data_IF_522706305538
#
_entry.id   IF_522706305538
#
_cell.length_a   1.000
_cell.length_b   1.000
_cell.length_c   1.000
_cell.angle_alpha   90.00
_cell.angle_beta   90.00
_cell.angle_gamma   90.00
#
_symmetry.space_group_name_H-M   'P 1'
#
loop_
_entity.id
_entity.type
_entity.pdbx_description
1 polymer ?
#
# COMPACT_ATOMS: atom_id res chain seq x y z
N UNK A 1 23.06 16.09 -23.09
CA UNK A 1 22.63 17.22 -22.26
C UNK A 1 23.10 16.31 -20.96
N UNK A 2 23.52 17.06 -19.96
CA UNK A 2 23.76 16.49 -18.34
C UNK A 2 22.35 16.63 -17.80
N UNK A 3 21.92 15.91 -17.12
CA UNK A 3 20.84 16.28 -16.42
C UNK A 3 21.16 16.48 -14.58
N UNK A 4 20.42 16.83 -14.40
CA UNK A 4 21.02 17.65 -12.12
C UNK A 4 20.05 16.86 -11.60
N UNK A 5 20.08 15.83 -10.59
CA UNK A 5 19.21 15.12 -9.86
C UNK A 5 19.22 15.61 -8.21
N UNK A 6 18.36 16.09 -7.85
CA UNK A 6 18.16 16.47 -6.43
C UNK A 6 17.42 15.35 -5.63
N UNK A 7 18.44 14.89 -4.46
CA UNK A 7 17.43 13.73 -3.13
C UNK A 7 16.82 14.55 -2.24
N UNK A 8 15.71 14.48 -2.35
CA UNK A 8 15.01 14.66 -1.01
C UNK A 8 13.89 13.67 -0.28
N UNK A 9 14.60 12.79 0.49
CA UNK A 9 14.43 11.80 1.27
C UNK A 9 15.47 11.96 2.50
N UNK A 10 14.53 11.48 3.46
CA UNK A 10 14.93 11.48 5.15
C UNK A 10 16.16 10.84 5.39
N UNK A 11 16.59 9.42 4.21
CA UNK A 11 17.55 8.67 4.19
C UNK A 11 18.59 9.49 2.98
N UNK A 12 18.92 10.36 2.74
CA UNK A 12 19.34 11.29 1.66
C UNK A 12 20.52 10.67 0.86
N UNK A 13 21.23 9.82 2.01
CA UNK A 13 22.70 9.43 1.94
C UNK A 13 22.78 7.97 1.51
N UNK A 14 21.80 7.17 1.62
CA UNK A 14 21.76 6.27 1.40
C UNK A 14 21.28 6.16 -0.06
N UNK A 15 20.52 6.83 -0.52
CA UNK A 15 20.01 7.33 -2.07
C UNK A 15 20.89 7.42 -2.74
N UNK A 16 21.72 8.48 -2.40
CA UNK A 16 23.12 8.91 -2.77
C UNK A 16 24.05 8.35 -3.06
N UNK A 17 24.39 7.58 -2.10
CA UNK A 17 25.50 6.03 -2.61
C UNK A 17 24.85 5.16 -3.57
N UNK A 18 23.57 5.07 -3.70
CA UNK A 18 23.21 3.70 -4.59
C UNK A 18 23.08 4.45 -5.87
N UNK A 19 22.71 5.75 -5.91
CA UNK A 19 23.08 6.16 -7.91
C UNK A 19 24.36 6.66 -8.07
N UNK A 20 25.35 6.76 -6.52
CA UNK A 20 26.91 6.90 -7.23
C UNK A 20 27.65 5.65 -7.67
N UNK A 21 26.54 4.44 -6.60
CA UNK A 21 27.44 3.03 -7.08
C UNK A 21 27.01 2.54 -8.86
N UNK A 22 25.41 3.08 -9.01
CA UNK A 22 24.86 2.52 -10.43
C UNK A 22 26.17 3.49 -11.01
N UNK A 23 26.75 4.43 -11.10
CA UNK A 23 27.63 4.86 -12.27
C UNK A 23 26.76 5.90 -13.56
N UNK A 24 26.30 6.11 -13.32
CA UNK A 24 24.96 6.67 -14.47
C UNK A 24 25.49 7.93 -15.33
N UNK A 25 25.83 7.60 -16.64
CA UNK A 25 26.49 8.43 -17.44
C UNK A 25 25.37 9.99 -17.25
N UNK A 26 25.96 11.23 -17.66
CA UNK A 26 25.52 12.13 -17.85
C UNK A 26 24.44 12.78 -16.62
N UNK A 27 24.84 12.56 -15.34
CA UNK A 27 24.16 12.48 -14.48
C UNK A 27 24.66 13.01 -13.07
N UNK A 28 24.14 14.68 -12.72
CA UNK A 28 25.18 15.06 -11.49
C UNK A 28 24.34 15.65 -10.48
N UNK A 29 24.87 15.06 -9.41
CA UNK A 29 24.15 15.11 -7.89
C UNK A 29 23.96 16.71 -7.65
N UNK A 30 22.69 17.15 -7.09
CA UNK A 30 22.60 18.35 -6.44
C UNK A 30 22.55 17.97 -4.88
N UNK A 31 23.45 19.11 -4.26
CA UNK A 31 23.32 19.35 -2.72
C UNK A 31 22.07 19.54 -2.23
N UNK A 32 21.83 20.55 -2.98
CA UNK A 32 20.41 21.78 -2.67
C UNK A 32 19.33 22.12 -3.99
N UNK A 33 18.82 22.25 -3.56
CA UNK A 33 17.30 22.97 -4.83
C UNK A 33 18.05 24.13 -5.13
N UNK A 34 17.90 23.82 -6.28
CA UNK A 34 18.69 25.53 -7.46
C UNK A 34 17.81 24.97 -8.87
N UNK A 35 18.36 26.88 -9.91
CA UNK A 35 17.20 26.65 -10.80
C UNK A 35 17.73 25.75 -12.21
N UNK A 36 18.31 25.21 -11.81
CA UNK A 36 19.04 23.81 -13.34
C UNK A 36 18.78 22.52 -12.71
N UNK A 37 18.38 22.33 -11.67
CA UNK A 37 18.33 21.04 -11.41
C UNK A 37 16.39 20.74 -12.01
N UNK A 38 16.47 19.59 -12.66
CA UNK A 38 15.92 19.05 -13.66
C UNK A 38 15.01 17.46 -13.10
N UNK A 39 15.47 16.78 -12.39
CA UNK A 39 15.27 15.45 -12.06
C UNK A 39 15.29 15.43 -9.85
N UNK A 40 13.95 15.16 -9.66
CA UNK A 40 14.22 15.06 -8.29
C UNK A 40 13.66 13.65 -8.08
N UNK A 41 14.24 13.05 -6.96
CA UNK A 41 14.37 11.59 -6.39
C UNK A 41 13.36 12.17 -4.63
N UNK A 42 12.73 11.67 -4.33
CA UNK A 42 12.12 11.82 -2.60
C UNK A 42 11.07 11.70 -2.10
N UNK A 43 10.88 12.11 -1.12
CA UNK A 43 9.14 11.63 -0.54
C UNK A 43 8.69 12.86 -1.13
N UNK A 44 7.31 12.53 -1.48
CA UNK A 44 6.38 13.40 -1.91
C UNK A 44 5.91 14.49 -1.18
N UNK A 45 6.12 15.15 0.47
CA UNK A 45 6.22 16.02 0.82
C UNK A 45 6.92 16.93 0.98
N UNK A 46 8.31 16.54 0.93
CA UNK A 46 9.66 17.09 0.96
C UNK A 46 9.37 17.64 -0.97
N UNK A 47 8.97 17.13 -1.80
CA UNK A 47 9.52 17.62 -2.88
C UNK A 47 8.02 18.58 -2.85
N UNK A 48 7.06 18.51 -2.52
CA UNK A 48 6.22 19.37 -2.43
C UNK A 48 6.39 20.83 -2.02
N UNK A 49 7.08 20.84 -0.89
CA UNK A 49 7.84 22.39 0.07
C UNK A 49 8.87 22.57 -1.29
N UNK A 50 9.82 21.99 -1.99
CA UNK A 50 11.16 22.39 -3.21
C UNK A 50 10.55 23.03 -4.09
N UNK A 51 9.43 22.92 -4.29
CA UNK A 51 8.74 22.65 -6.29
C UNK A 51 8.68 24.30 -6.41
N UNK A 52 8.70 25.54 -5.72
CA UNK A 52 8.93 26.42 -6.17
C UNK A 52 10.40 27.10 -5.78
N UNK A 53 11.28 26.46 -5.82
CA UNK A 53 12.85 26.39 -5.87
C UNK A 53 13.42 25.70 -6.95
N UNK A 54 12.56 24.84 -8.03
CA UNK A 54 12.50 24.15 -9.20
C UNK A 54 11.85 24.56 -10.55
N UNK A 55 12.56 25.53 -10.95
CA UNK A 55 11.79 26.04 -12.24
C UNK A 55 12.03 25.25 -13.37
N UNK A 56 13.27 24.53 -13.53
CA UNK A 56 13.81 23.62 -14.74
C UNK A 56 13.27 21.94 -14.27
N UNK A 57 12.38 21.66 -12.97
CA UNK A 57 12.10 20.90 -12.94
C UNK A 57 11.41 19.87 -14.38
N UNK A 58 11.51 18.78 -14.89
CA UNK A 58 11.27 17.98 -15.81
C UNK A 58 10.38 16.33 -15.42
N UNK A 59 11.14 15.89 -14.16
CA UNK A 59 10.72 14.98 -13.42
C UNK A 59 10.83 14.71 -12.52
N UNK A 60 10.11 14.24 -11.32
CA UNK A 60 9.97 13.70 -10.43
C UNK A 60 9.80 12.35 -10.12
N UNK A 61 10.64 11.12 -9.42
CA UNK A 61 10.45 10.15 -9.13
C UNK A 61 9.83 10.28 -7.48
N UNK A 62 8.61 9.72 -6.98
CA UNK A 62 8.66 9.55 -5.71
C UNK A 62 9.33 8.12 -4.99
N UNK A 63 9.66 7.99 -3.97
CA UNK A 63 10.28 6.97 -3.31
C UNK A 63 9.15 6.34 -2.86
N UNK A 64 8.09 6.80 -2.36
CA UNK A 64 6.68 6.20 -2.07
C UNK A 64 5.61 5.92 -3.26
N UNK A 65 4.23 4.84 -3.17
CA UNK A 65 3.28 4.78 -3.55
C UNK A 65 2.69 5.62 -3.93
N UNK A 66 2.51 6.48 -2.56
CA UNK A 66 1.33 7.55 -2.35
C UNK A 66 2.03 8.65 -2.65
N UNK A 67 1.28 9.66 -3.51
CA UNK A 67 1.37 11.00 -4.02
C UNK A 67 0.71 12.10 -3.55
N UNK A 68 -0.15 12.19 -2.71
CA UNK A 68 -1.36 12.93 -2.47
C UNK A 68 -0.74 14.51 -2.10
N UNK A 69 0.39 14.56 -1.77
CA UNK A 69 1.12 16.03 -1.84
C UNK A 69 1.28 16.55 -2.79
N UNK A 70 1.41 15.58 -4.53
CA UNK A 70 1.88 16.13 -5.18
C UNK A 70 0.81 16.18 -6.74
N UNK A 71 -0.92 15.96 -6.36
CA UNK A 71 -1.69 15.58 -6.66
C UNK A 71 -2.45 16.69 -6.92
N UNK A 72 -2.67 17.65 -5.67
CA UNK A 72 -4.11 18.04 -5.31
C UNK A 72 -4.55 19.14 -6.16
N UNK A 73 -5.96 20.14 -6.46
CA UNK A 73 -6.11 20.85 -7.37
C UNK A 73 -5.53 21.68 -7.78
N UNK A 74 -4.43 22.17 -6.73
CA UNK A 74 -3.38 22.93 -7.11
C UNK A 74 -2.03 22.44 -7.62
N UNK A 75 -2.03 21.32 -7.42
CA UNK A 75 -0.63 20.58 -7.89
C UNK A 75 -0.15 21.34 -9.12
N UNK A 76 1.11 21.86 -9.25
CA UNK A 76 1.86 21.98 -10.58
C UNK A 76 1.98 20.55 -11.30
N UNK A 77 1.98 20.89 -12.69
CA UNK A 77 1.83 19.44 -13.52
C UNK A 77 2.18 19.54 -14.65
N UNK A 78 3.33 20.46 -14.88
CA UNK A 78 4.86 21.03 -16.05
C UNK A 78 6.16 20.11 -15.62
N UNK A 79 5.68 18.92 -15.38
CA UNK A 79 6.50 17.85 -14.84
C UNK A 79 6.39 16.44 -15.08
N UNK A 80 7.14 15.14 -15.46
CA UNK A 80 6.20 13.92 -15.32
C UNK A 80 6.86 13.27 -13.83
N UNK A 81 5.47 12.93 -13.43
CA UNK A 81 5.45 12.61 -11.99
C UNK A 81 5.53 10.38 -11.94
N UNK A 82 6.73 10.15 -11.62
CA UNK A 82 6.32 8.87 -11.43
C UNK A 82 6.31 8.79 -9.44
N UNK A 83 5.93 7.11 -9.30
CA UNK A 83 5.72 6.66 -8.24
C UNK A 83 6.59 5.06 -7.82
N UNK A 84 7.05 4.88 -6.39
CA UNK A 84 7.16 3.42 -6.47
C UNK A 84 6.25 2.57 -6.51
N UNK A 85 6.05 1.67 -7.68
CA UNK A 85 4.75 0.50 -7.95
C UNK A 85 5.70 -0.98 -7.98
N UNK A 86 4.74 -2.03 -7.63
CA UNK A 86 5.57 -3.42 -8.02
C UNK A 86 6.21 -3.87 -6.17
N UNK A 87 6.76 -2.93 -5.67
CA UNK A 87 8.38 -3.33 -4.77
C UNK A 87 7.85 -3.36 -3.20
N UNK A 88 6.05 -3.12 -2.74
CA UNK A 88 5.67 -3.00 -1.79
C UNK A 88 5.02 -4.40 -1.45
N UNK A 89 4.63 -4.71 -2.61
CA UNK A 89 3.60 -6.06 -2.51
C UNK A 89 3.77 -7.62 -1.27
N UNK A 90 4.93 -8.03 -1.80
CA UNK A 90 5.61 -9.23 -0.39
C UNK A 90 5.38 -8.22 0.06
N UNK A 91 5.80 -6.78 1.55
CA UNK A 91 6.18 -6.73 3.16
C UNK A 91 4.60 -6.76 2.89
N UNK A 92 3.64 -5.84 1.89
CA UNK A 92 2.63 -5.69 2.18
C UNK A 92 1.59 -7.27 3.34
N UNK A 93 1.71 -8.14 1.98
CA UNK A 93 1.22 -9.55 1.79
C UNK A 93 1.39 -10.22 3.19
N UNK A 94 3.00 -9.91 3.41
CA UNK A 94 3.22 -10.43 4.96
C UNK A 94 2.73 -9.51 6.28
N UNK A 95 2.60 -8.38 6.04
CA UNK A 95 2.28 -7.92 7.19
C UNK A 95 0.57 -8.15 7.48
N UNK A 96 -0.17 -8.30 6.19
CA UNK A 96 -1.82 -9.22 6.56
C UNK A 96 -1.55 -10.53 7.02
N UNK A 97 -1.06 -11.50 6.07
CA UNK A 97 -1.09 -12.77 6.48
C UNK A 97 -0.40 -12.74 8.17
N UNK A 98 0.77 -12.28 8.76
CA UNK A 98 0.85 -12.47 9.81
C UNK A 98 -0.10 -11.19 11.27
N UNK A 99 -0.84 -10.94 10.66
CA UNK A 99 -1.56 -10.65 11.67
C UNK A 99 -2.78 -11.42 11.63
N UNK A 100 -2.88 -11.43 10.51
CA UNK A 100 -4.42 -12.98 10.46
C UNK A 100 -4.18 -14.14 11.33
N UNK A 101 -2.51 -14.87 10.93
CA UNK A 101 -2.12 -15.72 11.86
C UNK A 101 -1.74 -15.28 13.38
N UNK A 102 -1.79 -13.95 13.63
CA UNK A 102 -1.40 -13.71 14.86
C UNK A 102 -2.86 -14.34 15.34
N UNK A 103 -3.90 -13.51 14.99
CA UNK A 103 -5.33 -13.59 15.36
C UNK A 103 -5.90 -15.03 15.60
N UNK A 104 -5.74 -15.86 14.20
CA UNK A 104 -6.42 -17.11 14.68
C UNK A 104 -5.55 -18.18 15.36
N UNK A 105 -4.38 -17.89 15.38
CA UNK A 105 -3.61 -18.55 15.99
C UNK A 105 -3.58 -18.02 17.90
N UNK A 106 -4.14 -16.77 18.20
CA UNK A 106 -4.53 -16.13 19.29
C UNK A 106 -2.62 -16.03 20.21
N UNK A 107 -2.20 -15.78 19.27
CA UNK A 107 -0.76 -15.27 19.18
C UNK A 107 -0.29 -14.75 20.54
N UNK A 108 -1.00 -13.65 20.71
CA UNK A 108 -1.16 -12.85 21.65
C UNK A 108 -1.34 -12.68 23.12
N UNK A 109 -2.49 -13.29 22.82
CA UNK A 109 -3.25 -14.42 24.42
C UNK A 109 -2.25 -15.36 24.77
N UNK A 110 -1.82 -16.01 23.82
CA UNK A 110 -1.20 -17.49 24.21
C UNK A 110 0.57 -16.75 24.99
N UNK A 111 1.10 -15.71 24.45
CA UNK A 111 2.27 -15.09 24.95
C UNK A 111 1.73 -14.39 26.53
N UNK A 112 0.73 -14.32 26.22
CA UNK A 112 0.16 -13.49 27.60
C UNK A 112 -0.11 -14.58 28.73
N UNK A 113 -0.33 -15.86 28.54
CA UNK A 113 -0.95 -16.75 29.44
C UNK A 113 0.59 -17.39 29.08
N UNK A 114 1.55 -17.30 28.52
CA UNK A 114 3.26 -17.75 29.01
C UNK A 114 3.73 -16.87 30.39
N UNK A 115 3.29 -15.44 30.17
CA UNK A 115 3.77 -14.63 31.14
C UNK A 115 3.69 -15.10 32.35
N UNK A 116 2.02 -15.45 32.60
CA UNK A 116 1.12 -15.54 33.61
C UNK A 116 1.38 -17.38 34.10
N UNK A 117 2.13 -18.08 33.42
CA UNK A 117 2.08 -19.69 33.30
C UNK A 117 1.30 -20.20 33.49
N UNK A 118 -0.34 -19.93 32.97
CA UNK A 118 -1.42 -20.71 32.57
C UNK A 118 -1.49 -21.30 31.43
N UNK A 119 -2.18 -22.27 31.41
CA UNK A 119 -1.96 -23.16 30.12
C UNK A 119 -3.96 -22.84 29.69
N UNK A 120 -3.58 -22.47 28.53
CA UNK A 120 -4.97 -22.96 27.75
C UNK A 120 -5.26 -23.64 26.95
N UNK A 121 -6.57 -24.45 27.30
CA UNK A 121 -7.02 -25.49 25.97
C UNK A 121 -7.60 -25.17 24.81
N UNK A 122 -8.04 -23.72 25.10
CA UNK A 122 -8.93 -23.41 23.91
C UNK A 122 -8.49 -23.67 22.50
N UNK A 123 -9.59 -24.12 21.88
CA UNK A 123 -9.01 -24.44 20.30
C UNK A 123 -8.55 -22.87 19.85
N UNK A 124 -7.72 -22.91 18.95
CA UNK A 124 -7.33 -21.96 17.66
C UNK A 124 -7.86 -22.32 16.39
N UNK A 125 -8.31 -21.30 15.56
CA UNK A 125 -8.94 -20.87 14.10
C UNK A 125 -7.25 -21.29 13.26
N UNK A 126 -8.15 -21.34 12.00
CA UNK A 126 -7.06 -21.57 10.96
C UNK A 126 -7.83 -20.66 9.85
N UNK A 127 -6.94 -20.33 8.95
CA UNK A 127 -7.01 -19.26 7.76
C UNK A 127 -7.89 -20.14 6.71
N UNK A 128 -7.53 -21.69 6.50
CA UNK A 128 -8.09 -22.46 5.50
C UNK A 128 -9.60 -22.37 5.34
N UNK A 129 -10.23 -22.00 4.31
CA UNK A 129 -11.46 -22.04 3.94
C UNK A 129 -12.62 -20.96 4.14
N UNK A 130 -11.47 -19.67 5.09
CA UNK A 130 -12.06 -18.58 5.28
C UNK A 130 -11.77 -17.71 4.41
N UNK A 131 -13.04 -16.31 4.12
CA UNK A 131 -13.09 -15.75 3.03
C UNK A 131 -12.40 -14.25 3.41
N UNK A 132 -11.62 -14.07 2.39
CA UNK A 132 -10.63 -12.41 2.58
C UNK A 132 -11.35 -11.66 1.36
N UNK A 133 -11.73 -10.67 1.67
CA UNK A 133 -12.18 -9.74 0.50
C UNK A 133 -10.91 -8.54 0.72
N UNK A 134 -10.89 -7.74 0.26
CA UNK A 134 -9.77 -6.72 -0.82
C UNK A 134 -10.49 -5.66 -1.40
N UNK A 135 -10.69 -4.59 -0.51
CA UNK A 135 -10.82 -3.20 -1.10
C UNK A 135 -9.58 -2.48 -2.18
N UNK A 136 -9.64 -2.95 -3.02
CA UNK A 136 -8.75 -2.82 -4.21
C UNK A 136 -8.06 -3.78 -5.10
N UNK A 137 -7.78 -4.44 -5.50
CA UNK A 137 -6.26 -5.47 -6.14
C UNK A 137 -5.56 -4.71 -7.22
N UNK A 138 -4.85 -3.95 -6.91
CA UNK A 138 -4.12 -3.58 -7.49
C UNK A 138 -2.58 -4.25 -7.24
N UNK A 139 -0.98 -3.61 -7.59
CA UNK A 139 -0.15 -4.73 -7.22
C UNK A 139 0.14 -5.06 -5.66
N UNK A 140 0.12 -4.56 -4.48
CA UNK A 140 -0.33 -4.89 -3.43
C UNK A 140 -1.52 -6.02 -3.24
N UNK A 141 -2.59 -5.66 -3.81
CA UNK A 141 -3.88 -6.44 -3.42
C UNK A 141 -3.48 -8.03 -4.50
N UNK A 142 -3.14 -8.04 -5.53
CA UNK A 142 -2.85 -9.63 -6.22
C UNK A 142 -2.03 -9.88 -5.55
N UNK A 143 -0.62 -9.57 -4.32
CA UNK A 143 0.54 -10.20 -3.85
C UNK A 143 -0.16 -10.75 -2.69
N UNK A 144 -1.26 -9.89 -1.78
CA UNK A 144 -2.00 -10.66 -0.70
C UNK A 144 -2.83 -11.72 -1.17
N UNK A 145 -3.68 -11.52 -2.42
CA UNK A 145 -4.67 -13.04 -2.86
C UNK A 145 -3.71 -13.74 -3.41
N UNK A 146 -2.87 -13.57 -3.71
CA UNK A 146 -1.88 -14.83 -3.81
C UNK A 146 -1.30 -15.24 -2.59
N UNK A 147 -1.00 -14.70 -1.47
CA UNK A 147 -0.41 -15.69 -0.10
C UNK A 147 -1.95 -15.99 0.53
N UNK A 148 -3.04 -15.35 0.24
CA UNK A 148 -4.38 -15.75 0.68
C UNK A 148 -4.62 -17.44 0.10
N UNK A 149 -4.41 -17.08 -1.10
CA UNK A 149 -4.67 -18.39 -1.81
C UNK A 149 -3.86 -20.03 -1.43
N UNK A 150 -2.39 -18.96 -1.23
CA UNK A 150 -1.62 -20.15 -0.39
C UNK A 150 -1.68 -20.83 0.36
N UNK A 151 -2.48 -20.09 1.71
CA UNK A 151 -3.01 -20.62 2.65
C UNK A 151 -4.89 -21.12 2.55
N UNK A 152 -5.01 -21.59 1.71
CA UNK A 152 -6.04 -22.09 1.23
C UNK A 152 -7.27 -21.03 1.61
N UNK A 153 -7.05 -19.74 1.14
CA UNK A 153 -8.74 -18.95 1.90
C UNK A 153 -9.35 -18.78 0.25
N UNK A 154 -10.47 -18.63 0.47
CA UNK A 154 -11.19 -17.88 -0.75
C UNK A 154 -10.84 -16.17 -0.68
N UNK A 155 -10.77 -15.73 -2.11
CA UNK A 155 -10.47 -14.21 -2.19
C UNK A 155 -11.51 -13.85 -2.79
N UNK A 156 -12.42 -12.52 -2.28
CA UNK A 156 -13.01 -11.77 -2.90
C UNK A 156 -12.28 -10.11 -3.19
N UNK A 157 -12.41 -9.80 -4.53
CA UNK A 157 -11.89 -8.53 -4.87
C UNK A 157 -12.82 -7.72 -5.19
N UNK A 158 -12.32 -6.49 -4.50
CA UNK A 158 -13.68 -5.40 -4.96
C UNK A 158 -13.00 -4.01 -5.82
N UNK A 159 -13.62 -3.81 -6.94
CA UNK A 159 -12.40 -2.94 -7.76
C UNK A 159 -13.28 -1.87 -8.32
N UNK A 160 -12.66 -1.08 -9.44
CA UNK A 160 -13.36 -0.07 -10.07
C UNK A 160 -14.12 -0.90 -11.85
N UNK A 161 -12.98 -2.18 -11.77
CA UNK A 161 -13.34 -2.79 -12.90
C UNK A 161 -12.30 -3.48 -13.51
N UNK A 162 -11.18 -3.41 -12.68
CA UNK A 162 -9.93 -4.33 -12.89
C UNK A 162 -10.25 -5.63 -12.48
N UNK A 163 -9.80 -6.75 -13.33
CA UNK A 163 -10.24 -8.45 -13.08
C UNK A 163 -8.97 -8.91 -13.25
N UNK A 164 -7.77 -8.25 -13.06
CA UNK A 164 -6.58 -8.95 -13.83
C UNK A 164 -5.70 -9.52 -13.04
N UNK A 165 -6.01 -10.20 -11.61
CA UNK A 165 -5.68 -11.19 -10.86
C UNK A 165 -5.94 -12.59 -10.75
N UNK A 166 -5.63 -13.74 -10.89
CA UNK A 166 -5.50 -14.80 -11.36
C UNK A 166 -6.02 -15.43 -9.65
N UNK A 167 -5.68 -14.75 -8.74
CA UNK A 167 -5.52 -15.39 -7.53
C UNK A 167 -6.91 -14.96 -6.48
N UNK A 168 -7.68 -14.08 -7.28
CA UNK A 168 -9.14 -13.37 -7.02
C UNK A 168 -10.16 -14.70 -7.41
N UNK A 169 -11.47 -15.16 -6.59
CA UNK A 169 -11.89 -15.90 -6.84
C UNK A 169 -13.23 -15.76 -7.66
N UNK A 170 -13.56 -14.40 -6.64
CA UNK A 170 -14.43 -13.72 -7.10
C UNK A 170 -14.40 -11.95 -7.42
N UNK A 171 -14.91 -11.35 -8.30
CA UNK A 171 -14.80 -9.71 -8.28
C UNK A 171 -15.99 -8.95 -7.80
N UNK A 172 -16.34 -8.21 -7.30
CA UNK A 172 -17.39 -7.29 -6.88
C UNK A 172 -16.96 -5.43 -7.68
N UNK A 173 -17.81 -4.79 -7.95
CA UNK A 173 -17.81 -3.69 -8.17
C UNK A 173 -19.08 -2.49 -7.99
N UNK A 174 -18.87 -1.13 -8.09
CA UNK A 174 -19.60 -0.62 -8.43
C UNK A 174 -20.84 -0.64 -7.19
N UNK A 175 -22.07 -0.44 -7.10
CA UNK A 175 -22.88 -1.05 -5.76
C UNK A 175 -22.93 -1.95 -5.39
N UNK A 176 -22.19 -3.03 -5.41
CA UNK A 176 -22.03 -4.51 -5.17
C UNK A 176 -21.45 -4.71 -3.79
N UNK A 177 -20.83 -2.99 -3.05
CA UNK A 177 -19.96 -3.46 -1.84
C UNK A 177 -20.39 -3.68 -1.20
N UNK A 178 -21.87 -3.85 -0.38
CA UNK A 178 -22.09 -4.59 0.72
C UNK A 178 -22.50 -5.92 0.40
N UNK A 179 -22.87 -6.34 -0.96
CA UNK A 179 -22.77 -7.68 -1.62
C UNK A 179 -21.52 -8.32 -1.59
N UNK A 180 -20.08 -7.83 -1.66
CA UNK A 180 -18.73 -8.14 -1.38
C UNK A 180 -18.55 -8.50 0.30
N UNK A 181 -19.05 -7.41 0.99
CA UNK A 181 -19.49 -7.36 2.79
C UNK A 181 -19.73 -8.55 3.04
N UNK A 182 -20.94 -9.10 2.78
CA UNK A 182 -21.16 -10.17 2.94
C UNK A 182 -20.80 -11.72 3.45
N UNK A 183 -20.74 -12.63 4.17
CA UNK A 183 -19.73 -13.60 4.36
C UNK A 183 -18.39 -13.33 4.59
N UNK A 184 -17.96 -12.17 4.74
CA UNK A 184 -16.38 -11.98 4.98
C UNK A 184 -15.57 -12.50 6.44
N UNK A 185 -14.60 -13.54 6.18
CA UNK A 185 -13.93 -13.32 8.06
C UNK A 185 -13.32 -11.85 7.60
N UNK A 186 -12.52 -11.63 6.48
CA UNK A 186 -11.44 -10.68 6.82
C UNK A 186 -11.93 -9.74 5.48
N UNK A 187 -11.57 -8.32 5.96
CA UNK A 187 -11.71 -7.12 5.01
C UNK A 187 -10.50 -6.59 5.30
N UNK A 188 -9.64 -6.47 4.09
CA UNK A 188 -8.44 -5.68 4.08
C UNK A 188 -8.83 -4.45 3.02
N UNK A 189 -8.53 -3.58 3.51
CA UNK A 189 -8.33 -2.28 2.49
C UNK A 189 -7.07 -1.98 2.30
N UNK A 190 -6.86 -1.88 0.97
CA UNK A 190 -5.75 -1.12 0.26
C UNK A 190 -5.74 0.05 -0.58
N UNK A 191 -7.10 0.59 -0.41
CA UNK A 191 -7.40 1.61 -1.61
C UNK A 191 -6.28 2.75 -1.32
N UNK A 192 -6.35 3.48 -2.20
CA UNK A 192 -5.45 4.70 -2.30
C UNK A 192 -6.88 6.03 -1.74
N UNK A 193 -5.88 6.88 -0.86
CA UNK A 193 -6.84 8.11 -1.03
C UNK A 193 -7.08 9.02 -1.68
N UNK A 194 -8.35 8.96 -2.23
CA UNK A 194 -9.09 9.76 -3.66
C UNK A 194 -10.13 9.94 -3.07
N UNK A 195 -10.87 11.25 -4.13
CA UNK A 195 -12.63 11.51 -3.88
C UNK A 195 -13.24 10.49 -4.11
N UNK A 196 -12.98 9.51 -4.55
CA UNK A 196 -14.05 8.31 -4.93
C UNK A 196 -13.63 7.50 -3.51
N UNK A 197 -12.11 7.00 -2.97
CA UNK A 197 -12.25 6.23 -1.81
C UNK A 197 -12.27 6.50 -0.73
N UNK A 198 -12.57 7.67 -0.48
CA UNK A 198 -13.21 8.67 0.47
C UNK A 198 -14.43 7.96 1.09
N UNK A 199 -14.35 7.69 2.61
CA UNK A 199 -15.76 7.11 3.22
C UNK A 199 -16.14 5.70 2.51
N UNK A 200 -15.66 5.39 1.51
CA UNK A 200 -15.55 3.76 1.07
C UNK A 200 -16.27 2.71 2.08
N UNK A 201 -15.42 3.00 3.61
CA UNK A 201 -15.43 2.12 4.66
C UNK A 201 -16.56 2.83 5.64
N UNK A 202 -17.89 2.74 5.49
CA UNK A 202 -18.46 3.46 6.17
C UNK A 202 -19.25 2.75 7.15
N UNK A 203 -20.70 3.07 8.13
CA UNK A 203 -21.09 2.10 9.12
C UNK A 203 -21.89 1.18 7.78
N UNK A 204 -22.63 1.57 6.43
CA UNK A 204 -23.03 0.71 5.68
C UNK A 204 -22.72 -0.67 5.75
N UNK A 205 -21.45 0.26 5.28
CA UNK A 205 -20.39 -1.40 4.87
C UNK A 205 -19.76 -2.36 6.58
N UNK A 206 -19.30 -1.77 7.39
CA UNK A 206 -19.27 -1.98 8.53
C UNK A 206 -20.22 -3.18 9.19
N UNK A 207 -21.70 -2.66 9.00
CA UNK A 207 -22.62 -3.62 9.39
C UNK A 207 -23.12 -4.67 8.65
N UNK A 208 -22.44 -4.37 7.32
CA UNK A 208 -23.05 -5.52 6.42
C UNK A 208 -21.65 -6.69 6.57
N UNK A 209 -20.40 -6.58 7.16
CA UNK A 209 -19.65 -7.35 7.95
C UNK A 209 -20.22 -7.90 8.94
N UNK A 210 -20.07 -9.72 9.15
CA UNK A 210 -20.00 -10.69 10.13
C UNK A 210 -19.61 -9.93 11.52
N UNK A 211 -20.48 -10.57 12.46
CA UNK A 211 -19.81 -9.54 13.80
C UNK A 211 -18.51 -9.95 14.14
N UNK A 212 -17.77 -11.24 13.73
CA UNK A 212 -16.72 -11.81 13.76
C UNK A 212 -15.89 -11.34 12.73
N UNK A 213 -15.91 -10.39 11.78
CA UNK A 213 -14.87 -10.17 10.79
C UNK A 213 -13.83 -9.13 11.29
N UNK A 214 -12.52 -9.55 10.88
CA UNK A 214 -11.52 -8.79 11.51
C UNK A 214 -11.20 -8.02 9.98
N UNK A 215 -11.06 -6.69 10.15
CA UNK A 215 -10.66 -5.18 9.30
C UNK A 215 -9.07 -5.00 9.68
N UNK A 216 -8.37 -4.70 8.46
CA UNK A 216 -7.04 -4.80 8.61
C UNK A 216 -7.01 -3.28 7.11
N UNK A 217 -6.50 -2.75 7.79
CA UNK A 217 -6.23 -1.08 6.75
C UNK A 217 -4.86 -0.72 6.73
N UNK A 218 -4.51 -1.37 4.98
CA UNK A 218 -2.85 -1.07 4.99
C UNK A 218 -3.26 -0.02 3.81
N UNK A 219 -4.55 0.36 3.54
CA UNK A 219 -4.37 1.57 2.65
C UNK A 219 -4.23 2.72 3.35
N UNK A 220 -4.56 4.26 2.45
CA UNK A 220 -5.00 5.60 3.05
C UNK A 220 -6.00 6.10 3.26
#
# INVERSE_FOLDING_TARGET
MSHKLLILAQDETKYRALIEEARLVNLELATQPAEDVDIVLGEPSRIKAALASLPALSWVQSIWAGIEPLVGPAARRDYILTNARGVFGGLMSEYVIGYLLAHERKILKRLEDQKNKSWDESDTGTLRGKTIGLLGVGSIGAEVARAAKFFGMNVRGYTRGSETSKHVDKYFHGYDLLKFADGLDYLVNILPNTMDTRKVINSDLLNALPAHALVINVGR
#
